data_IF_975077366300
#
_entry.id   IF_975077366300
#
_cell.length_a   1.000
_cell.length_b   1.000
_cell.length_c   1.000
_cell.angle_alpha   90.00
_cell.angle_beta   90.00
_cell.angle_gamma   90.00
#
_symmetry.space_group_name_H-M   'P 1'
#
loop_
_entity.id
_entity.type
_entity.pdbx_description
1 polymer ?
#
# COMPACT_ATOMS: atom_id res chain seq x y z
N UNK A 1 38.08 -41.23 11.59
CA UNK A 1 37.59 -40.94 10.23
C UNK A 1 36.77 -39.55 10.66
N UNK A 2 37.77 -38.19 11.17
CA UNK A 2 37.65 -37.52 11.19
C UNK A 2 37.88 -36.14 10.35
N UNK A 3 37.56 -34.77 10.38
CA UNK A 3 38.35 -33.42 9.88
C UNK A 3 37.34 -33.54 8.38
N UNK A 4 35.94 -33.19 8.42
CA UNK A 4 35.21 -32.22 7.64
C UNK A 4 35.01 -30.64 8.15
N UNK A 5 35.33 -30.44 9.13
CA UNK A 5 34.56 -29.49 10.37
C UNK A 5 35.55 -28.03 10.17
N UNK A 6 36.90 -29.02 9.81
CA UNK A 6 38.14 -27.62 9.48
C UNK A 6 37.96 -26.87 7.60
N UNK A 7 37.29 -27.29 6.98
CA UNK A 7 37.17 -26.96 5.65
C UNK A 7 36.95 -25.40 5.61
N UNK A 8 36.60 -25.05 6.38
CA UNK A 8 36.51 -23.83 6.49
C UNK A 8 36.73 -23.24 8.06
N UNK A 9 38.65 -23.07 8.29
CA UNK A 9 38.79 -22.85 9.58
C UNK A 9 38.41 -21.32 10.07
N UNK A 10 37.93 -20.93 11.02
CA UNK A 10 37.81 -20.02 11.63
C UNK A 10 38.76 -18.50 11.23
N UNK A 11 39.82 -18.44 10.66
CA UNK A 11 40.94 -17.72 10.34
C UNK A 11 40.66 -17.28 9.12
N UNK A 12 39.98 -18.63 8.03
CA UNK A 12 39.41 -18.55 6.64
C UNK A 12 38.56 -17.45 6.42
N UNK A 13 37.57 -17.53 7.34
CA UNK A 13 36.01 -17.13 7.35
C UNK A 13 36.85 -15.56 7.49
N UNK A 14 37.52 -15.27 8.75
CA UNK A 14 37.89 -13.86 9.10
C UNK A 14 38.72 -13.75 8.10
N UNK A 15 40.07 -14.25 7.50
CA UNK A 15 40.85 -13.79 5.80
C UNK A 15 39.77 -13.21 5.17
N UNK A 16 38.72 -14.13 4.77
CA UNK A 16 37.69 -13.70 3.71
C UNK A 16 37.03 -12.57 3.48
N UNK A 17 36.40 -12.20 5.20
CA UNK A 17 36.13 -10.71 5.31
C UNK A 17 36.84 -9.57 5.09
N UNK A 18 38.39 -10.17 5.71
CA UNK A 18 39.56 -8.76 5.54
C UNK A 18 40.14 -8.55 4.04
N UNK A 19 39.74 -9.72 3.33
CA UNK A 19 39.74 -9.20 2.09
C UNK A 19 39.12 -8.51 0.90
N UNK A 20 37.44 -9.07 1.85
CA UNK A 20 36.21 -8.38 0.49
C UNK A 20 36.41 -6.64 1.09
N UNK A 21 36.85 -6.73 2.68
CA UNK A 21 36.34 -5.55 3.27
C UNK A 21 37.75 -4.39 2.47
N UNK A 22 39.10 -5.07 2.43
CA UNK A 22 40.21 -4.34 1.38
C UNK A 22 40.12 -4.00 0.36
N UNK A 23 39.22 -4.62 -0.49
CA UNK A 23 39.11 -4.91 -2.00
C UNK A 23 37.55 -3.90 -2.18
N UNK A 24 37.04 -4.02 -1.51
CA UNK A 24 35.29 -3.16 -1.38
C UNK A 24 36.20 -1.49 -1.07
N UNK A 25 37.05 -1.56 0.00
CA UNK A 25 37.24 -0.32 0.31
C UNK A 25 37.92 1.01 -0.86
N UNK A 26 38.97 0.14 -1.29
CA UNK A 26 39.77 0.80 -2.80
C UNK A 26 38.95 1.11 -3.84
N UNK A 27 37.62 0.30 -3.76
CA UNK A 27 36.93 0.66 -4.87
C UNK A 27 36.09 2.13 -4.25
N UNK A 28 35.78 2.49 -3.36
CA UNK A 28 34.73 3.21 -2.71
C UNK A 28 36.25 4.46 -2.69
N UNK A 29 37.69 4.69 -2.45
CA UNK A 29 38.77 5.28 -2.64
C UNK A 29 38.44 6.03 -3.78
N UNK A 30 38.14 5.10 -4.64
CA UNK A 30 38.92 5.75 -6.39
C UNK A 30 37.30 6.15 -7.00
N UNK A 31 36.40 6.19 -6.66
CA UNK A 31 35.21 6.50 -6.84
C UNK A 31 35.05 8.12 -5.65
N UNK A 32 35.36 8.27 -4.92
CA UNK A 32 35.23 9.43 -4.33
C UNK A 32 36.80 10.56 -4.48
N UNK A 33 37.76 10.00 -5.74
CA UNK A 33 38.42 10.63 -6.27
C UNK A 33 37.83 11.47 -7.42
N UNK A 34 37.21 10.13 -8.70
CA UNK A 34 36.43 10.99 -9.65
C UNK A 34 35.83 11.86 -9.68
N UNK A 35 34.65 12.05 -8.00
CA UNK A 35 33.85 12.73 -8.25
C UNK A 35 34.20 14.31 -7.39
N UNK A 36 35.43 14.55 -7.16
CA UNK A 36 35.98 15.81 -6.65
C UNK A 36 36.77 16.47 -8.03
N UNK A 37 37.37 15.58 -8.94
CA UNK A 37 37.33 16.41 -10.06
C UNK A 37 36.59 17.01 -10.94
N UNK A 38 35.06 16.43 -10.90
CA UNK A 38 34.31 17.31 -11.75
C UNK A 38 33.52 17.59 -11.36
N UNK A 39 33.41 18.55 -9.91
CA UNK A 39 33.12 19.47 -9.07
C UNK A 39 33.83 20.54 -9.25
N UNK A 40 34.61 21.11 -10.14
CA UNK A 40 35.58 22.13 -10.01
C UNK A 40 35.17 23.23 -11.66
N UNK A 41 34.26 22.41 -12.31
CA UNK A 41 34.12 22.45 -13.66
C UNK A 41 32.50 23.45 -13.95
N UNK A 42 31.67 23.63 -12.77
CA UNK A 42 30.53 24.57 -13.34
C UNK A 42 30.39 25.28 -12.01
N UNK A 43 30.29 26.47 -12.41
CA UNK A 43 29.95 27.78 -11.95
C UNK A 43 29.01 28.12 -12.57
N UNK A 44 27.91 27.92 -11.46
CA UNK A 44 26.49 28.03 -12.02
C UNK A 44 25.95 29.31 -11.91
N UNK A 45 25.17 29.71 -12.81
CA UNK A 45 24.73 31.44 -12.68
C UNK A 45 23.59 31.61 -11.60
N UNK A 46 23.79 32.92 -11.10
CA UNK A 46 22.81 33.13 -10.10
C UNK A 46 21.16 33.03 -10.30
N UNK A 47 21.19 32.91 -11.95
CA UNK A 47 19.74 33.10 -12.27
C UNK A 47 18.87 32.13 -12.52
N UNK A 48 19.41 30.95 -12.02
CA UNK A 48 18.44 29.63 -11.81
C UNK A 48 17.50 29.51 -10.76
N UNK A 49 17.76 30.75 -9.97
CA UNK A 49 17.32 30.87 -8.47
C UNK A 49 15.64 31.44 -8.81
N UNK A 50 15.34 32.19 -9.33
CA UNK A 50 13.90 32.63 -9.85
C UNK A 50 12.94 31.32 -10.34
N UNK A 51 13.59 30.44 -11.25
CA UNK A 51 12.91 29.68 -11.31
C UNK A 51 12.70 28.18 -10.57
N UNK A 52 12.98 28.33 -9.30
CA UNK A 52 12.78 27.81 -8.41
C UNK A 52 11.48 28.10 -7.23
N UNK A 53 10.27 27.96 -7.67
CA UNK A 53 9.82 28.22 -6.77
C UNK A 53 9.79 27.29 -5.46
N UNK A 54 10.05 28.02 -4.49
CA UNK A 54 9.53 28.07 -2.75
C UNK A 54 8.62 27.95 -2.44
N UNK A 55 7.68 26.81 -2.77
CA UNK A 55 5.90 27.20 -2.15
C UNK A 55 6.06 26.64 -0.48
N UNK A 56 6.59 28.04 0.11
CA UNK A 56 6.66 27.41 1.86
C UNK A 56 5.93 28.78 2.46
N UNK A 57 4.61 29.27 1.41
CA UNK A 57 3.19 29.72 1.26
C UNK A 57 2.51 29.19 1.60
N UNK A 58 1.53 29.02 2.14
CA UNK A 58 0.53 27.94 1.93
C UNK A 58 -0.92 29.13 1.34
N UNK A 59 -1.36 29.12 0.42
CA UNK A 59 -1.98 30.43 -0.18
C UNK A 59 -3.53 30.15 0.49
N UNK A 60 -4.19 30.94 1.20
CA UNK A 60 -4.97 30.37 1.81
C UNK A 60 -6.51 30.72 0.73
N UNK A 61 -7.21 29.27 1.17
CA UNK A 61 -8.53 29.08 -0.03
C UNK A 61 -9.35 30.84 -0.06
N UNK A 62 -9.65 31.08 -1.57
CA UNK A 62 -10.10 31.74 -1.96
C UNK A 62 -11.52 31.81 -0.59
N UNK A 63 -11.85 33.33 -0.54
CA UNK A 63 -13.63 32.83 0.24
C UNK A 63 -14.44 32.12 -0.40
N UNK A 64 -15.17 30.95 0.17
CA UNK A 64 -15.91 30.33 -0.33
C UNK A 64 -16.87 31.39 -1.19
N UNK A 65 -17.38 31.48 -2.49
CA UNK A 65 -18.34 31.72 -2.95
C UNK A 65 -19.20 32.32 -2.45
N UNK A 66 -20.09 33.76 -2.60
CA UNK A 66 -21.23 33.41 -1.46
C UNK A 66 -22.21 32.80 -1.69
N UNK A 67 -22.63 32.06 -0.69
CA UNK A 67 -23.80 31.01 -1.09
C UNK A 67 -24.92 31.96 -1.00
N UNK A 68 -24.99 31.57 -2.81
CA UNK A 68 -26.28 32.38 -3.14
C UNK A 68 -27.41 31.40 -2.13
N UNK A 69 -28.18 32.34 -1.58
CA UNK A 69 -29.03 31.64 -0.61
C UNK A 69 -30.15 30.57 -1.86
N UNK A 70 -29.66 29.24 -1.91
CA UNK A 70 -30.91 28.95 -2.83
C UNK A 70 -32.06 29.05 -2.61
N UNK A 71 -32.26 30.18 -2.95
CA UNK A 71 -33.70 30.89 -2.75
C UNK A 71 -34.80 29.54 -2.85
N UNK A 72 -35.20 28.99 -1.81
CA UNK A 72 -36.40 27.98 -1.27
C UNK A 72 -37.05 28.34 -2.50
N UNK A 73 -36.95 27.76 -3.68
CA UNK A 73 -38.12 27.27 -4.74
C UNK A 73 -38.82 26.58 -3.67
N UNK A 74 -39.78 27.19 -2.79
CA UNK A 74 -40.81 26.69 -2.43
C UNK A 74 -41.57 25.20 -3.36
N UNK A 75 -41.40 24.04 -3.10
CA UNK A 75 -41.34 22.64 -3.98
C UNK A 75 -43.02 22.97 -4.02
N UNK A 76 -43.35 22.48 -5.17
CA UNK A 76 -45.19 22.75 -5.28
C UNK A 76 -45.48 21.29 -4.64
N UNK A 77 -45.97 21.36 -3.36
CA UNK A 77 -46.47 20.21 -2.67
C UNK A 77 -47.40 19.58 -3.69
N UNK A 78 -46.83 18.21 -4.22
CA UNK A 78 -47.51 17.46 -4.87
C UNK A 78 -48.72 17.20 -4.04
N UNK A 79 -50.10 17.48 -4.58
CA UNK A 79 -51.32 16.95 -3.93
C UNK A 79 -51.45 15.32 -4.53
N UNK A 80 -51.39 14.68 -3.46
CA UNK A 80 -51.36 13.48 -3.65
C UNK A 80 -52.70 13.24 -4.54
N UNK A 81 -52.76 12.69 -5.27
CA UNK A 81 -54.83 12.03 -5.75
C UNK A 81 -54.82 10.98 -5.52
N UNK A 82 -55.64 11.24 -4.53
CA UNK A 82 -56.54 10.18 -3.89
C UNK A 82 -57.15 9.27 -4.81
N UNK A 83 -56.28 8.25 -5.16
CA UNK A 83 -56.75 7.27 -5.68
C UNK A 83 -57.55 5.70 -4.87
N UNK A 84 -58.87 6.13 -5.60
CA UNK A 84 -59.69 4.50 -4.86
C UNK A 84 -59.26 3.89 -5.65
N UNK A 85 -59.09 2.52 -4.71
CA UNK A 85 -58.37 1.00 -5.05
C UNK A 85 -59.47 0.81 -5.97
N UNK A 86 -59.40 0.13 -6.90
CA UNK A 86 -60.23 -1.01 -7.45
C UNK A 86 -60.03 -2.68 -6.79
N UNK A 87 -60.68 -2.84 -6.19
CA UNK A 87 -60.51 -4.24 -6.24
C UNK A 87 -61.13 -5.41 -6.82
N UNK A 88 -61.34 -6.75 -7.24
CA UNK A 88 -61.34 -7.80 -7.77
C UNK A 88 -62.15 -8.29 -8.85
N UNK A 89 -61.00 -9.46 -9.80
CA UNK A 89 -61.29 -10.24 -9.98
C UNK A 89 -61.55 -10.84 -11.27
N UNK A 90 -60.87 -11.34 -12.40
CA UNK A 90 -61.23 -12.01 -12.95
C UNK A 90 -62.01 -12.72 -14.37
N UNK A 91 -61.98 -13.58 -15.00
CA UNK A 91 -61.56 -13.24 -16.48
C UNK A 91 -62.24 -13.87 -17.82
N UNK A 92 -61.59 -13.76 -19.31
CA UNK A 92 -61.32 -14.27 -20.04
C UNK A 92 -62.85 -13.88 -21.12
N UNK A 93 -62.77 -13.37 -22.36
CA UNK A 93 -62.99 -13.81 -23.52
C UNK A 93 -61.70 -13.93 -24.84
N UNK A 94 -61.13 -14.41 -25.09
CA UNK A 94 -61.18 -14.90 -26.98
C UNK A 94 -61.58 -13.82 -27.46
N UNK A 95 -60.79 -13.59 -28.66
CA UNK A 95 -59.82 -14.27 -29.54
C UNK A 95 -59.63 -13.34 -30.83
N UNK A 96 -58.00 -13.95 -31.55
CA UNK A 96 -57.92 -13.04 -33.10
C UNK A 96 -57.36 -11.79 -33.41
N UNK A 97 -56.34 -11.55 -33.72
CA UNK A 97 -55.47 -11.98 -34.77
C UNK A 97 -54.11 -11.88 -34.66
N UNK A 98 -53.92 -13.21 -34.81
CA UNK A 98 -52.68 -14.03 -35.75
C UNK A 98 -51.91 -12.42 -36.71
N UNK A 99 -50.84 -12.04 -36.78
CA UNK A 99 -49.61 -12.51 -36.70
C UNK A 99 -48.27 -11.69 -37.43
N UNK A 100 -47.49 -11.35 -36.53
CA UNK A 100 -46.35 -10.58 -37.28
C UNK A 100 -45.18 -10.79 -36.51
N UNK A 101 -43.76 -11.72 -37.19
CA UNK A 101 -42.61 -12.24 -37.00
C UNK A 101 -42.20 -11.82 -35.34
N UNK A 102 -41.87 -13.29 -34.67
CA UNK A 102 -40.56 -13.33 -34.27
C UNK A 102 -38.98 -13.20 -34.32
N UNK A 103 -38.55 -11.99 -33.31
CA UNK A 103 -37.25 -12.66 -32.76
C UNK A 103 -36.97 -11.54 -31.54
N UNK A 104 -35.52 -12.37 -30.75
CA UNK A 104 -36.02 -13.21 -29.77
C UNK A 104 -35.45 -12.24 -28.35
N UNK A 105 -36.54 -12.49 -27.26
CA UNK A 105 -36.45 -11.91 -26.24
C UNK A 105 -34.48 -12.09 -25.57
N UNK A 106 -34.06 -10.21 -25.20
CA UNK A 106 -32.92 -10.51 -24.47
C UNK A 106 -33.24 -11.70 -23.23
N UNK A 107 -32.56 -12.83 -23.20
CA UNK A 107 -32.50 -13.67 -22.40
C UNK A 107 -31.95 -13.04 -20.88
N UNK A 108 -32.45 -13.76 -19.90
CA UNK A 108 -32.39 -13.21 -18.78
C UNK A 108 -30.67 -13.11 -18.33
N UNK A 109 -30.22 -12.13 -17.82
CA UNK A 109 -29.04 -12.19 -17.68
C UNK A 109 -28.68 -13.45 -16.78
N UNK A 110 -27.57 -14.77 -17.39
CA UNK A 110 -27.39 -15.48 -16.39
C UNK A 110 -26.38 -14.84 -15.33
N UNK A 111 -25.98 -15.28 -14.07
CA UNK A 111 -25.43 -14.83 -13.00
C UNK A 111 -23.99 -15.19 -13.42
N UNK A 112 -23.49 -14.21 -14.01
CA UNK A 112 -22.04 -14.22 -14.60
C UNK A 112 -21.22 -14.46 -13.30
N UNK A 113 -20.15 -14.89 -13.03
CA UNK A 113 -19.57 -15.61 -12.31
C UNK A 113 -18.73 -14.37 -11.46
N UNK A 114 -18.92 -14.00 -10.38
CA UNK A 114 -18.53 -12.36 -9.32
C UNK A 114 -17.37 -12.68 -10.26
N UNK A 115 -16.69 -12.05 -10.81
CA UNK A 115 -15.35 -11.74 -10.80
C UNK A 115 -14.46 -11.50 -9.72
N UNK A 116 -13.69 -12.26 -9.06
CA UNK A 116 -13.07 -11.55 -8.52
C UNK A 116 -12.15 -10.35 -7.61
N UNK A 117 -12.20 -9.69 -9.02
CA UNK A 117 -11.59 -8.60 -9.07
C UNK A 117 -12.45 -7.29 -8.99
N UNK A 118 -12.64 -6.90 -7.75
CA UNK A 118 -13.59 -5.87 -7.36
C UNK A 118 -13.50 -4.43 -7.70
N UNK A 119 -12.45 -4.08 -8.49
CA UNK A 119 -12.38 -2.82 -9.58
C UNK A 119 -11.73 -3.55 -10.94
N UNK A 120 -12.33 -2.20 -11.84
CA UNK A 120 -12.34 -2.17 -13.40
C UNK A 120 -10.77 -1.83 -13.72
N UNK A 121 -10.15 -3.03 -14.49
CA UNK A 121 -8.73 -3.09 -14.89
C UNK A 121 -8.09 -1.57 -14.79
N UNK A 122 -9.07 -0.83 -16.08
CA UNK A 122 -8.66 0.51 -15.96
C UNK A 122 -8.75 1.17 -15.02
N UNK A 123 -9.49 1.23 -13.82
CA UNK A 123 -9.40 1.79 -12.46
C UNK A 123 -7.84 1.25 -11.79
N UNK A 124 -7.76 0.37 -12.04
CA UNK A 124 -6.17 -0.54 -11.54
C UNK A 124 -4.81 0.26 -12.32
N UNK A 125 -5.03 0.53 -13.16
CA UNK A 125 -4.08 1.02 -13.86
C UNK A 125 -3.85 2.51 -13.54
N UNK A 126 -4.62 2.73 -13.67
CA UNK A 126 -4.96 4.59 -13.36
C UNK A 126 -4.63 4.84 -12.09
N UNK A 127 -4.95 3.57 -10.59
CA UNK A 127 -4.32 3.77 -9.84
C UNK A 127 -2.83 3.32 -9.62
N UNK A 128 -2.44 2.15 -10.38
CA UNK A 128 -1.00 2.15 -10.33
C UNK A 128 -0.23 3.11 -10.28
N UNK A 129 -0.68 4.01 -11.65
CA UNK A 129 0.38 4.99 -12.25
C UNK A 129 0.64 6.15 -11.02
N UNK A 130 -0.41 6.69 -10.14
CA UNK A 130 -0.31 7.39 -9.08
C UNK A 130 0.39 7.26 -7.78
N UNK A 131 -0.14 5.85 -7.65
CA UNK A 131 0.90 5.29 -6.30
C UNK A 131 2.53 5.13 -6.70
N UNK A 132 2.60 5.11 -8.32
CA UNK A 132 4.48 4.67 -8.72
C UNK A 132 4.63 5.95 -8.12
N UNK A 133 3.74 7.16 -9.25
CA UNK A 133 4.49 8.75 -8.49
C UNK A 133 4.76 8.63 -7.23
N UNK A 134 3.43 8.44 -6.40
CA UNK A 134 4.09 8.63 -5.29
C UNK A 134 5.17 7.99 -4.28
N UNK A 135 5.36 6.59 -4.39
CA UNK A 135 6.61 5.33 -4.46
C UNK A 135 7.68 6.47 -4.61
N UNK A 136 7.59 7.24 -5.67
CA UNK A 136 9.16 7.97 -6.47
C UNK A 136 9.73 9.30 -5.49
N UNK A 137 7.92 9.61 -5.05
CA UNK A 137 8.13 11.23 -4.05
C UNK A 137 8.50 10.67 -2.74
N UNK A 138 8.47 9.73 -2.60
CA UNK A 138 8.65 8.81 -1.09
C UNK A 138 10.47 8.68 -0.91
N UNK A 139 10.87 10.04 -0.70
CA UNK A 139 12.15 9.94 -0.10
C UNK A 139 12.37 9.37 0.40
N UNK A 140 13.32 8.06 0.31
CA UNK A 140 14.26 7.25 1.69
C UNK A 140 14.43 7.98 2.44
N UNK A 141 13.83 7.75 3.82
CA UNK A 141 14.68 8.77 4.71
C UNK A 141 16.12 8.29 5.49
N UNK A 142 16.49 9.02 5.08
CA UNK A 142 17.77 9.23 6.12
C UNK A 142 18.26 8.60 7.76
N UNK A 143 17.41 8.77 7.86
CA UNK A 143 17.01 8.00 9.60
C UNK A 143 15.65 6.67 9.12
N UNK A 144 16.20 5.82 9.74
CA UNK A 144 14.95 3.84 9.19
C UNK A 144 13.66 4.87 10.38
N UNK A 145 12.73 4.98 10.23
CA UNK A 145 11.73 4.38 11.46
C UNK A 145 10.94 5.45 11.91
N UNK A 146 11.17 6.74 11.85
CA UNK A 146 10.84 7.98 12.61
C UNK A 146 9.59 8.50 11.50
N UNK A 147 9.82 9.15 10.63
CA UNK A 147 8.99 9.88 10.08
C UNK A 147 7.92 9.33 9.02
N UNK A 148 8.80 7.88 9.02
CA UNK A 148 7.78 6.95 7.65
C UNK A 148 6.42 6.40 8.10
N UNK A 149 5.84 5.89 7.29
CA UNK A 149 4.63 5.13 7.38
C UNK A 149 4.87 3.77 8.41
N UNK A 150 6.40 3.07 8.11
CA UNK A 150 7.08 2.07 8.83
C UNK A 150 7.20 2.26 10.35
N UNK A 151 7.72 3.52 10.55
CA UNK A 151 7.70 3.99 12.06
C UNK A 151 6.29 4.41 12.61
N UNK A 152 5.40 4.38 12.17
CA UNK A 152 3.97 4.70 12.54
C UNK A 152 3.60 3.09 12.40
N UNK A 153 3.80 2.46 11.98
CA UNK A 153 3.03 0.89 11.91
C UNK A 153 3.81 0.28 13.11
N UNK A 154 5.51 0.32 13.08
CA UNK A 154 5.74 -0.29 14.25
C UNK A 154 5.85 0.37 15.59
N UNK A 155 5.28 1.70 16.07
CA UNK A 155 4.97 2.27 16.90
C UNK A 155 3.35 1.39 17.71
N UNK A 156 2.71 1.15 16.58
CA UNK A 156 1.55 0.90 16.62
C UNK A 156 1.28 -0.76 17.13
N UNK A 157 2.47 -1.30 16.79
CA UNK A 157 2.50 -2.60 16.44
C UNK A 157 3.07 -3.64 18.10
N UNK A 158 4.27 -2.11 18.58
CA UNK A 158 5.31 -2.60 19.70
C UNK A 158 4.21 -2.94 20.68
N UNK A 159 3.23 -2.06 21.45
CA UNK A 159 2.30 -2.85 22.20
C UNK A 159 1.70 -3.93 22.10
N UNK A 160 1.23 -4.35 21.38
CA UNK A 160 1.02 -5.74 20.86
C UNK A 160 1.59 -6.69 20.67
N UNK A 161 2.94 -6.62 20.32
CA UNK A 161 4.24 -7.59 20.18
C UNK A 161 4.54 -7.48 21.44
N UNK A 162 4.78 -6.52 22.29
CA UNK A 162 5.47 -6.80 23.72
C UNK A 162 3.89 -7.91 24.79
N UNK A 163 3.04 -7.18 25.01
CA UNK A 163 1.78 -8.45 25.49
C UNK A 163 2.15 -9.61 25.07
N UNK A 164 2.05 -10.09 23.77
CA UNK A 164 2.11 -11.45 23.38
C UNK A 164 3.28 -11.99 23.87
N UNK A 165 4.52 -11.34 23.49
CA UNK A 165 5.89 -12.11 24.03
C UNK A 165 6.00 -12.13 25.41
N UNK A 166 5.32 -11.48 26.38
CA UNK A 166 5.06 -11.13 27.83
C UNK A 166 3.84 -12.29 28.33
N UNK A 167 3.18 -12.87 27.55
CA UNK A 167 2.35 -13.79 27.93
C UNK A 167 2.83 -15.41 27.01
N UNK A 168 4.00 -15.42 26.01
CA UNK A 168 4.80 -16.29 25.29
C UNK A 168 5.76 -16.87 25.67
N UNK A 169 6.75 -15.81 25.94
CA UNK A 169 8.29 -15.81 26.16
C UNK A 169 8.48 -16.67 27.06
N UNK A 170 7.61 -16.53 28.37
CA UNK A 170 7.76 -17.65 29.67
C UNK A 170 8.01 -19.34 29.41
N UNK A 171 6.55 -19.60 28.86
CA UNK A 171 6.60 -21.40 28.40
C UNK A 171 7.96 -21.75 27.62
N UNK A 172 7.99 -20.47 26.54
CA UNK A 172 9.01 -21.14 25.16
C UNK A 172 10.36 -21.23 26.31
N UNK A 173 10.95 -20.30 27.07
CA UNK A 173 12.07 -20.66 28.01
C UNK A 173 12.29 -21.54 28.98
N UNK A 174 10.93 -22.00 29.77
CA UNK A 174 11.04 -23.42 30.32
C UNK A 174 10.72 -24.07 29.72
N UNK A 175 10.67 -24.65 28.43
CA UNK A 175 10.70 -25.67 27.56
C UNK A 175 12.59 -25.81 27.23
N UNK A 176 12.82 -24.67 26.78
CA UNK A 176 14.38 -24.82 26.90
C UNK A 176 15.08 -24.96 27.54
N UNK A 177 15.25 -24.65 28.71
CA UNK A 177 15.52 -24.64 30.01
C UNK A 177 15.52 -26.10 30.55
N UNK A 178 14.40 -26.59 30.64
CA UNK A 178 13.91 -28.30 31.19
C UNK A 178 14.86 -28.97 29.72
N UNK A 179 15.04 -28.86 28.85
CA UNK A 179 15.63 -28.99 27.61
C UNK A 179 17.45 -29.18 28.44
N UNK A 180 17.76 -28.05 28.54
CA UNK A 180 19.15 -27.79 28.97
C UNK A 180 19.54 -28.15 29.88
N UNK A 181 18.81 -28.55 30.81
CA UNK A 181 18.50 -28.84 32.45
C UNK A 181 18.82 -30.64 32.52
N UNK A 182 17.92 -31.31 31.33
CA UNK A 182 17.53 -32.68 30.94
C UNK A 182 19.32 -33.33 30.44
N UNK A 183 19.68 -32.60 29.43
CA UNK A 183 21.05 -32.51 29.18
C UNK A 183 22.16 -32.47 29.90
N UNK A 184 22.14 -31.62 30.57
CA UNK A 184 23.69 -31.30 31.66
C UNK A 184 23.39 -32.83 32.88
N UNK A 185 21.99 -32.85 33.30
CA UNK A 185 21.89 -33.78 34.13
C UNK A 185 21.93 -34.98 33.89
N UNK A 186 22.55 -35.34 32.42
CA UNK A 186 22.79 -37.27 31.60
C UNK A 186 21.27 -37.56 31.95
N UNK A 187 20.49 -37.57 31.52
CA UNK A 187 18.81 -38.19 31.91
C UNK A 187 18.24 -38.16 30.33
N UNK A 188 19.25 -37.86 29.12
CA UNK A 188 18.95 -38.34 27.68
C UNK A 188 19.78 -39.53 27.12
#
# INVERSE_FOLDING_TARGET
MGDISNETSMEDILSSIKRIIAEEGEGSAQALRGRKSIRTAQARDPDDRDEILELNQSVAAPPPPPRMEQQRVEQPRPEAPRMEAPRVERPRALETHSEDEAEPMPTTPTPGKIDASIVSDRAAEASRGALDQLSRMLVKPETPGADSLEGMVREMLRPMLREWLDAKLPGIVETMVAREIARISGRE
#
